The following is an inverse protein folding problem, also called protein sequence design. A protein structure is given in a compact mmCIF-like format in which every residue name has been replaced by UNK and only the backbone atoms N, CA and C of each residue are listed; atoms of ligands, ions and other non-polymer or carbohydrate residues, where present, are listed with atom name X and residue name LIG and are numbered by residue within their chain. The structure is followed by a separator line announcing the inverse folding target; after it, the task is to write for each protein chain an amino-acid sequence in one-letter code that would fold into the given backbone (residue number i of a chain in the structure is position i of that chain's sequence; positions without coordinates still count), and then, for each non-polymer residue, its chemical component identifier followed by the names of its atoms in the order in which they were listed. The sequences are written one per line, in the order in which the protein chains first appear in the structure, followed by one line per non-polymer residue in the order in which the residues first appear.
data_IF_135905200437
#
_entry.id   IF_135905200437
#
_cell.length_a   1.000
_cell.length_b   1.000
_cell.length_c   1.000
_cell.angle_alpha   90.00
_cell.angle_beta   90.00
_cell.angle_gamma   90.00
#
_symmetry.space_group_name_H-M   'P 1'
#
loop_
_entity.id
_entity.type
_entity.pdbx_description
1 polymer ?
#
# COMPACT_ATOMS: atom_id res chain seq x y z
N UNK A 1 -18.00 16.93 -8.94
CA UNK A 1 -18.10 15.91 -9.73
C UNK A 1 -17.94 14.67 -8.54
N UNK A 2 -18.35 13.78 -8.65
CA UNK A 2 -18.17 12.70 -7.60
C UNK A 2 -16.50 12.22 -7.88
N UNK A 3 -15.56 12.09 -6.53
CA UNK A 3 -14.48 11.12 -6.64
C UNK A 3 -14.56 10.05 -7.27
N UNK A 4 -13.42 9.78 -7.31
CA UNK A 4 -13.48 7.84 -7.72
C UNK A 4 -14.04 7.03 -6.88
N UNK A 5 -13.30 6.98 -5.35
CA UNK A 5 -13.41 6.21 -4.24
C UNK A 5 -13.42 7.55 -2.88
N UNK A 6 -14.43 6.92 -2.22
CA UNK A 6 -14.51 7.92 -0.69
C UNK A 6 -14.52 6.55 0.31
N UNK A 7 -13.79 6.29 1.24
CA UNK A 7 -13.33 5.50 2.11
C UNK A 7 -14.33 6.67 3.96
N UNK A 8 -15.38 6.01 3.88
CA UNK A 8 -16.24 7.07 4.70
C UNK A 8 -15.98 6.05 6.67
N UNK A 9 -16.29 7.21 7.50
CA UNK A 9 -16.47 6.38 8.92
C UNK A 9 -15.60 6.42 9.28
N UNK A 10 -14.24 5.91 9.23
CA UNK A 10 -13.26 4.81 9.65
C UNK A 10 -12.46 6.31 10.81
N UNK A 11 -11.31 5.73 11.24
CA UNK A 11 -10.49 6.48 12.01
C UNK A 11 -9.04 6.03 11.22
N UNK A 12 -8.54 7.72 11.36
CA UNK A 12 -7.73 8.09 10.28
C UNK A 12 -6.44 8.15 11.14
N UNK A 13 -5.32 6.99 10.98
CA UNK A 13 -4.27 7.40 11.40
C UNK A 13 -2.96 7.71 10.43
N UNK A 14 -2.92 8.89 10.44
CA UNK A 14 -2.00 9.40 9.10
C UNK A 14 -0.46 9.46 9.09
N UNK A 15 -0.18 8.64 9.84
CA UNK A 15 1.75 7.97 10.04
C UNK A 15 2.40 8.89 10.46
N UNK A 16 1.82 10.31 10.94
CA UNK A 16 2.39 11.44 11.20
C UNK A 16 3.12 11.59 12.67
N UNK A 17 2.35 10.19 12.90
CA UNK A 17 2.84 10.39 14.80
C UNK A 17 1.61 11.04 15.43
N UNK A 18 0.71 11.84 15.37
CA UNK A 18 -0.66 12.86 16.04
C UNK A 18 -1.37 11.95 16.43
N UNK A 19 -2.40 12.67 16.95
CA UNK A 19 -3.37 11.58 17.68
C UNK A 19 -4.44 11.31 15.74
N UNK A 20 -5.11 9.86 16.33
CA UNK A 20 -6.18 9.54 15.40
C UNK A 20 -7.05 10.34 15.36
N UNK A 21 -7.71 10.33 14.06
CA UNK A 21 -9.08 11.44 13.71
C UNK A 21 -9.78 10.30 13.20
N UNK A 22 -11.26 10.61 13.74
CA UNK A 22 -12.50 10.44 12.77
C UNK A 22 -12.91 11.18 11.33
N UNK A 23 -12.73 10.50 10.12
CA UNK A 23 -12.56 11.39 9.40
C UNK A 23 -12.96 10.42 7.75
N UNK A 24 -13.45 11.10 7.04
CA UNK A 24 -13.62 10.63 5.53
C UNK A 24 -12.45 10.78 4.67
N UNK A 25 -12.22 9.45 3.64
CA UNK A 25 -10.83 9.57 2.73
C UNK A 25 -11.54 9.56 1.09
N UNK A 26 -10.74 10.92 0.73
CA UNK A 26 -11.35 11.12 -1.27
C UNK A 26 -10.13 10.47 -1.75
N UNK A 27 -10.02 9.61 -2.79
CA UNK A 27 -9.25 9.27 -3.99
C UNK A 27 -9.71 9.93 -5.14
N UNK A 28 -8.84 9.94 -6.01
CA UNK A 28 -9.44 10.11 -7.46
C UNK A 28 -7.93 9.95 -8.42
N UNK A 29 -8.55 8.54 -9.18
CA UNK A 29 -7.11 8.14 -9.49
C UNK A 29 -5.54 7.50 -8.88
N UNK A 30 -4.74 7.69 -8.80
CA UNK A 30 -3.51 7.57 -8.06
C UNK A 30 -3.31 8.20 -6.87
N UNK A 31 -4.26 9.07 -6.39
CA UNK A 31 -4.05 9.99 -5.15
C UNK A 31 -5.31 10.70 -4.65
N UNK A 32 -4.76 10.56 -2.95
CA UNK A 32 -5.92 10.92 -1.79
C UNK A 32 -5.78 12.38 -2.48
N UNK A 33 -7.13 12.68 -2.65
CA UNK A 33 -7.46 14.36 -2.73
C UNK A 33 -8.21 14.99 -2.12
N UNK A 34 -8.52 14.44 -0.61
CA UNK A 34 -9.32 14.91 0.35
C UNK A 34 -9.23 14.28 1.56
N UNK A 35 -8.92 14.72 2.43
CA UNK A 35 -9.16 14.22 4.37
C UNK A 35 -10.14 15.06 4.87
N UNK A 36 -11.09 14.50 5.57
CA UNK A 36 -12.00 15.84 6.06
C UNK A 36 -12.97 15.06 7.29
N UNK A 37 -13.81 15.55 7.85
CA UNK A 37 -14.57 15.10 8.95
C UNK A 37 -15.69 14.30 8.36
N UNK A 38 -16.48 13.65 8.97
CA UNK A 38 -17.72 12.47 8.21
C UNK A 38 -18.87 13.36 7.58
N UNK A 39 -18.57 13.08 6.17
CA UNK A 39 -19.55 13.52 5.09
C UNK A 39 -18.79 14.97 4.59
N UNK A 40 -17.94 15.33 4.73
CA UNK A 40 -16.90 16.85 4.84
C UNK A 40 -16.23 16.00 3.01
N UNK A 41 -15.82 15.39 2.86
CA UNK A 41 -15.38 14.81 1.37
C UNK A 41 -15.95 15.10 0.41
N UNK A 42 -17.52 14.93 0.43
CA UNK A 42 -18.36 14.68 -0.48
C UNK A 42 -18.46 13.24 -1.09
N UNK A 43 -19.46 12.86 -2.31
CA UNK A 43 -19.62 11.87 -3.12
C UNK A 43 -18.28 10.85 -3.81
N UNK A 44 -18.59 9.78 -3.32
CA UNK A 44 -17.69 9.12 -4.71
C UNK A 44 -18.90 8.23 -5.24
N UNK A 45 -17.78 7.80 -6.82
CA UNK A 45 -18.46 6.51 -7.90
C UNK A 45 -18.50 5.14 -7.06
N UNK A 46 -17.26 4.69 -6.20
CA UNK A 46 -17.75 3.64 -4.97
C UNK A 46 -17.18 4.46 -3.56
N UNK A 47 -17.60 3.58 -2.88
CA UNK A 47 -17.89 4.27 -1.13
C UNK A 47 -17.53 2.69 -0.72
N UNK A 48 -16.63 2.73 0.00
CA UNK A 48 -16.14 1.93 1.36
C UNK A 48 -16.18 2.00 2.81
N UNK A 49 -17.35 1.54 3.71
CA UNK A 49 -17.44 1.47 5.06
C UNK A 49 -16.33 0.82 5.82
N UNK A 50 -15.50 2.13 6.51
CA UNK A 50 -14.89 2.07 7.21
C UNK A 50 -15.04 2.26 9.00
N UNK A 51 -16.89 2.20 9.07
CA UNK A 51 -17.06 2.36 10.87
C UNK A 51 -16.15 1.32 11.12
N UNK A 52 -15.41 1.66 12.48
CA UNK A 52 -15.29 0.49 13.25
C UNK A 52 -13.76 0.03 12.89
N UNK A 53 -13.29 0.25 11.97
CA UNK A 53 -11.80 0.36 11.51
C UNK A 53 -10.88 1.11 11.37
N UNK A 54 -9.67 1.06 11.43
CA UNK A 54 -8.37 2.21 11.29
C UNK A 54 -8.39 1.96 9.73
N UNK A 55 -8.45 3.77 9.09
CA UNK A 55 -7.57 3.70 7.71
C UNK A 55 -6.25 4.61 7.78
N UNK A 56 -5.66 3.40 7.26
CA UNK A 56 -3.91 4.41 7.69
C UNK A 56 -3.59 4.08 6.27
N UNK A 57 -2.31 4.68 5.60
CA UNK A 57 -1.38 5.02 4.89
C UNK A 57 -0.74 3.18 4.52
N UNK A 58 -0.98 2.82 3.36
CA UNK A 58 -0.32 1.55 3.28
C UNK A 58 1.19 1.42 3.77
N UNK A 59 1.81 -0.23 4.12
CA UNK A 59 2.44 -0.15 5.10
C UNK A 59 4.02 -0.38 3.68
N UNK A 60 5.33 0.28 4.45
CA UNK A 60 6.47 -0.13 3.68
C UNK A 60 7.23 -1.26 4.80
N UNK A 61 7.40 -2.23 4.04
CA UNK A 61 8.00 -2.75 4.17
C UNK A 61 9.41 -2.88 3.74
N UNK A 62 10.50 -2.39 4.70
CA UNK A 62 11.81 -1.88 4.58
C UNK A 62 12.76 -3.33 4.23
N UNK A 63 12.35 -4.42 4.89
CA UNK A 63 13.08 -5.50 4.80
C UNK A 63 12.58 -6.76 3.97
N UNK A 64 12.95 -7.04 2.73
CA UNK A 64 12.07 -8.15 2.29
C UNK A 64 13.27 -8.96 1.47
N UNK A 65 12.53 -10.36 0.62
CA UNK A 65 13.86 -11.03 0.21
C UNK A 65 12.74 -11.07 -1.09
N UNK A 66 11.69 -10.49 -1.78
CA UNK A 66 11.49 -10.81 -2.18
C UNK A 66 12.10 -11.24 -4.20
N UNK A 67 12.98 -10.54 -3.97
CA UNK A 67 13.85 -10.24 -5.79
C UNK A 67 13.71 -11.78 -6.39
N UNK A 68 13.45 -13.15 -6.23
CA UNK A 68 13.14 -13.82 -6.95
C UNK A 68 11.62 -13.99 -6.82
N UNK A 69 11.00 -13.89 -6.00
CA UNK A 69 9.20 -14.14 -6.06
C UNK A 69 8.61 -12.97 -6.82
N UNK A 70 8.94 -11.90 -6.83
CA UNK A 70 8.42 -10.80 -7.62
C UNK A 70 8.48 -11.43 -9.52
N UNK A 71 9.22 -12.36 -9.80
CA UNK A 71 9.41 -12.75 -11.26
C UNK A 71 8.23 -13.66 -11.50
N UNK A 72 7.47 -14.78 -10.81
CA UNK A 72 6.56 -15.64 -10.41
C UNK A 72 5.08 -15.23 -9.80
N UNK A 73 5.25 -13.92 -8.97
CA UNK A 73 4.16 -13.53 -8.22
C UNK A 73 3.46 -12.61 -8.38
N UNK A 74 3.11 -12.01 -9.03
CA UNK A 74 2.60 -10.97 -9.40
C UNK A 74 2.16 -9.89 -8.56
N UNK A 75 1.53 -10.45 -7.19
CA UNK A 75 0.59 -9.93 -6.43
C UNK A 75 1.14 -9.73 -5.05
N UNK A 76 2.43 -10.58 -4.75
CA UNK A 76 3.52 -10.65 -3.74
C UNK A 76 2.56 -11.16 -2.72
N UNK A 77 1.73 -11.70 -2.42
CA UNK A 77 0.70 -12.38 -1.60
C UNK A 77 0.97 -12.24 -0.01
N UNK A 78 2.25 -12.37 0.28
CA UNK A 78 2.40 -12.62 1.74
C UNK A 78 2.33 -11.13 2.53
N UNK A 79 3.15 -10.18 1.61
CA UNK A 79 3.10 -8.93 1.98
C UNK A 79 2.07 -8.25 1.53
N UNK A 80 1.06 -8.29 0.62
CA UNK A 80 -0.04 -7.20 0.25
C UNK A 80 -1.70 -7.83 0.95
N UNK A 81 -2.05 -8.90 1.71
CA UNK A 81 -2.52 -9.39 2.48
C UNK A 81 -2.55 -8.99 3.56
N UNK A 82 -1.57 -8.82 4.17
CA UNK A 82 -0.89 -7.91 5.69
C UNK A 82 -1.11 -6.47 5.48
N UNK A 83 -0.92 -5.37 4.31
CA UNK A 83 -1.54 -4.45 4.37
C UNK A 83 -0.40 -3.17 3.96
N UNK A 84 0.65 -4.12 3.46
CA UNK A 84 2.06 -3.55 2.75
C UNK A 84 1.79 -3.21 1.90
N UNK A 85 2.04 -2.29 1.32
CA UNK A 85 1.55 -1.65 -0.50
C UNK A 85 2.95 -1.26 -1.13
N UNK A 86 4.08 -0.95 -0.51
CA UNK A 86 5.37 -0.99 -1.05
C UNK A 86 6.46 -1.56 0.25
N UNK A 87 7.35 -2.41 -0.92
CA UNK A 87 8.78 -3.35 -0.52
C UNK A 87 9.68 -3.28 -0.59
N UNK A 88 10.86 -3.23 0.13
CA UNK A 88 12.44 -2.60 -0.34
C UNK A 88 13.32 -4.26 -0.39
N UNK A 89 13.72 -4.72 -1.53
CA UNK A 89 14.19 -5.83 -1.98
C UNK A 89 15.85 -5.80 -2.10
N UNK A 90 16.57 -6.95 -2.32
CA UNK A 90 18.36 -6.80 -2.25
C UNK A 90 18.49 -6.51 -0.78
N UNK A 91 18.09 -7.27 0.12
CA UNK A 91 18.46 -7.24 1.81
C UNK A 91 19.54 -8.51 1.45
N UNK A 92 20.73 -7.85 2.98
CA UNK A 92 21.19 -8.81 3.35
C UNK A 92 22.59 -9.45 2.38
N UNK A 93 22.62 -8.37 0.96
CA UNK A 93 23.77 -9.15 0.13
C UNK A 93 23.00 -10.11 -0.96
N UNK A 94 21.64 -10.12 -0.27
CA UNK A 94 20.84 -11.17 -1.81
C UNK A 94 20.08 -10.78 -2.33
N UNK A 95 19.93 -10.91 -3.64
CA UNK A 95 19.71 -10.13 -4.51
C UNK A 95 20.26 -10.40 -6.45
N UNK A 96 18.95 -10.62 -7.16
CA UNK A 96 19.30 -10.89 -8.32
C UNK A 96 20.12 -10.80 -9.34
N UNK A 97 19.60 -8.97 -8.85
CA UNK A 97 20.51 -8.07 -10.05
C UNK A 97 21.34 -7.12 -9.05
N UNK A 98 22.62 -6.92 -9.82
CA UNK A 98 23.09 -7.16 -11.08
C UNK A 98 23.69 -8.06 -11.30
N UNK A 99 24.05 -8.96 -11.82
CA UNK A 99 24.65 -10.36 -12.01
C UNK A 99 25.64 -10.51 -13.45
N UNK A 100 26.36 -11.19 -13.44
CA UNK A 100 27.12 -11.18 -14.55
C UNK A 100 26.62 -11.99 -15.83
N UNK A 101 26.41 -12.03 -17.01
CA UNK A 101 25.59 -12.66 -17.72
C UNK A 101 25.53 -14.20 -17.86
N UNK A 102 27.24 -14.44 -18.08
CA UNK A 102 27.19 -16.28 -17.88
C UNK A 102 27.01 -16.71 -16.35
N UNK A 103 26.09 -15.77 -15.66
CA UNK A 103 26.03 -16.15 -14.41
C UNK A 103 24.61 -16.13 -14.12
N UNK A 104 24.11 -16.14 -14.96
CA UNK A 104 22.62 -15.51 -14.85
C UNK A 104 21.56 -16.86 -14.56
N UNK A 105 22.09 -17.99 -14.89
CA UNK A 105 21.24 -19.85 -14.29
C UNK A 105 21.31 -19.60 -13.42
N UNK A 106 22.66 -19.40 -12.56
CA UNK A 106 23.27 -20.00 -11.59
C UNK A 106 22.09 -19.31 -10.04
N UNK A 107 21.60 -18.49 -10.50
CA UNK A 107 20.99 -17.47 -9.59
C UNK A 107 19.23 -17.95 -9.49
N UNK A 108 18.74 -19.03 -10.59
CA UNK A 108 17.92 -18.92 -10.52
C UNK A 108 16.97 -20.46 -10.42
N UNK A 109 18.42 -21.19 -10.71
CA UNK A 109 18.29 -22.75 -10.72
C UNK A 109 19.21 -23.13 -9.19
#
# INVERSE_FOLDING_TARGET
MPHDLVITGGTVVDGTGGAAVRADVAVDGDRITAVGPPAAVGEGRRRIDAEGAVVTPGFVDVHTHYDGQATWDGSITPSAWHGVTTVVMGNCGVGFAPVRQSDHNVLVE
#
